data_IF_575398310583
#
_entry.id   IF_575398310583
#
_cell.length_a   1.000
_cell.length_b   1.000
_cell.length_c   1.000
_cell.angle_alpha   90.00
_cell.angle_beta   90.00
_cell.angle_gamma   90.00
#
_symmetry.space_group_name_H-M   'P 1'
#
loop_
_entity.id
_entity.type
_entity.pdbx_description
1 polymer ?
#
# COMPACT_ATOMS: atom_id res chain seq x y z
N UNK A 1 -10.67 15.00 -0.96
CA UNK A 1 -10.29 16.03 0.65
C UNK A 1 -9.12 15.09 1.51
N UNK A 2 -9.55 14.04 1.56
CA UNK A 2 -8.45 13.05 2.60
C UNK A 2 -7.28 12.83 1.97
N UNK A 3 -7.16 12.47 0.65
CA UNK A 3 -6.19 12.14 0.08
C UNK A 3 -5.22 13.30 -0.13
N UNK A 4 -6.02 14.89 -0.49
CA UNK A 4 -5.39 16.10 -0.71
C UNK A 4 -5.19 16.49 1.10
N UNK A 5 -5.48 15.93 2.14
CA UNK A 5 -4.79 16.51 3.50
C UNK A 5 -3.63 15.24 4.09
N UNK A 6 -3.83 14.03 3.50
CA UNK A 6 -2.69 13.33 3.55
C UNK A 6 -1.23 13.65 2.70
N UNK A 7 -1.82 14.37 2.02
CA UNK A 7 -0.59 14.88 0.32
C UNK A 7 -0.18 16.30 0.93
N UNK A 8 -0.95 17.33 1.42
CA UNK A 8 -0.38 18.29 2.36
C UNK A 8 0.31 17.73 3.37
N UNK A 9 0.12 17.03 4.16
CA UNK A 9 1.64 16.10 5.09
C UNK A 9 2.27 15.91 5.12
N UNK A 10 2.11 14.92 3.98
CA UNK A 10 3.33 14.13 3.24
C UNK A 10 4.32 15.38 2.67
N UNK A 11 3.75 16.11 1.50
CA UNK A 11 4.31 17.05 1.21
C UNK A 11 5.43 18.30 1.70
N UNK A 12 4.39 18.14 3.35
CA UNK A 12 5.18 19.47 4.15
C UNK A 12 6.25 19.14 4.99
N UNK A 13 6.15 17.59 5.08
CA UNK A 13 7.02 16.88 6.24
C UNK A 13 8.06 16.26 5.25
N UNK A 14 8.21 16.15 4.04
CA UNK A 14 9.35 15.53 3.04
C UNK A 14 10.05 16.93 2.99
N UNK A 15 9.33 18.11 2.99
CA UNK A 15 10.29 19.55 2.21
C UNK A 15 10.90 19.81 3.07
N UNK A 16 10.96 20.30 3.90
CA UNK A 16 11.16 21.52 5.27
C UNK A 16 11.04 22.95 4.62
N UNK A 17 10.19 23.37 3.71
CA UNK A 17 10.11 24.15 2.81
C UNK A 17 8.75 24.66 2.52
N UNK A 18 8.10 25.55 3.07
CA UNK A 18 6.64 25.92 3.01
C UNK A 18 6.47 26.94 1.89
N UNK A 19 7.31 26.97 0.69
CA UNK A 19 6.74 27.31 -0.63
C UNK A 19 7.80 27.01 -2.11
N UNK A 20 7.87 25.40 -1.71
CA UNK A 20 8.39 24.61 -3.08
C UNK A 20 7.53 23.23 -3.84
N UNK A 21 6.94 23.35 -4.39
CA UNK A 21 7.00 21.90 -5.08
C UNK A 21 8.23 21.14 -5.19
N UNK A 22 8.14 19.81 -4.40
CA UNK A 22 9.13 19.09 -4.32
C UNK A 22 9.43 18.58 -5.44
N UNK A 23 10.31 18.58 -5.70
CA UNK A 23 11.12 17.90 -7.50
C UNK A 23 11.66 17.39 -6.85
N UNK A 24 10.76 14.97 -6.49
CA UNK A 24 11.43 14.33 -6.35
C UNK A 24 11.73 13.44 -7.66
N UNK A 25 13.46 13.30 -8.39
CA UNK A 25 13.16 12.96 -9.28
C UNK A 25 12.92 11.62 -10.22
N UNK A 26 12.35 10.64 -9.33
CA UNK A 26 12.01 9.35 -9.14
C UNK A 26 10.91 9.25 -8.16
N UNK A 27 9.92 8.18 -8.34
CA UNK A 27 9.19 7.54 -7.13
C UNK A 27 9.20 5.80 -6.90
N UNK A 28 9.65 5.44 -6.13
CA UNK A 28 9.53 4.09 -6.16
C UNK A 28 8.73 3.59 -4.82
N UNK A 29 7.78 2.45 -5.17
CA UNK A 29 6.44 1.60 -4.53
C UNK A 29 7.13 0.66 -4.10
N UNK A 30 6.74 0.22 -2.66
CA UNK A 30 7.28 -1.18 -2.11
C UNK A 30 6.00 -1.88 -1.31
N UNK A 31 5.38 -2.88 -1.59
CA UNK A 31 4.06 -3.41 -0.82
C UNK A 31 3.25 -4.29 -1.28
N UNK A 32 2.11 -3.98 -0.90
CA UNK A 32 1.04 -5.29 -1.49
C UNK A 32 0.09 -4.43 -1.91
N UNK A 33 -0.07 -3.67 -2.98
CA UNK A 33 -0.85 -2.94 -4.35
C UNK A 33 0.30 -2.72 -5.28
N UNK A 34 -0.18 -2.98 -6.37
CA UNK A 34 0.46 -2.30 -7.88
C UNK A 34 -0.07 -1.86 -8.98
N UNK A 35 0.56 -1.20 -9.97
CA UNK A 35 -0.36 -0.18 -11.22
C UNK A 35 -0.04 -0.30 -12.40
N UNK A 36 -0.67 -0.91 -13.72
CA UNK A 36 -0.95 -0.20 -14.78
C UNK A 36 -2.53 -0.23 -15.46
N UNK A 37 -2.58 0.83 -16.41
CA UNK A 37 -4.31 1.14 -16.79
C UNK A 37 -5.51 0.41 -17.27
N UNK A 38 -6.78 1.18 -17.27
CA UNK A 38 -7.92 1.22 -18.42
C UNK A 38 -8.48 -0.40 -18.23
N UNK A 39 -7.83 -1.22 -17.91
CA UNK A 39 -8.28 -2.96 -18.47
C UNK A 39 -8.28 -3.47 -17.44
N UNK A 40 -8.54 -4.63 -17.14
CA UNK A 40 -8.65 -5.65 -16.11
C UNK A 40 -7.42 -6.21 -15.58
N UNK A 41 -6.41 -5.49 -15.07
CA UNK A 41 -4.88 -5.41 -15.10
C UNK A 41 -4.76 -6.25 -13.86
N UNK A 42 -5.43 -6.93 -12.80
CA UNK A 42 -5.27 -7.47 -11.67
C UNK A 42 -4.93 -6.33 -10.64
N UNK A 43 -5.17 -5.42 -10.62
CA UNK A 43 -4.90 -4.52 -9.16
C UNK A 43 -6.62 -4.08 -8.54
N UNK A 44 -5.78 -3.87 -7.16
CA UNK A 44 -6.92 -4.26 -5.80
C UNK A 44 -7.22 -2.34 -6.11
N UNK A 45 -7.94 -1.57 -7.12
CA UNK A 45 -8.79 -0.74 -7.21
C UNK A 45 -8.87 -0.22 -8.38
N UNK A 46 -10.22 0.08 -8.83
CA UNK A 46 -11.02 0.69 -9.92
C UNK A 46 -10.30 1.84 -10.54
N UNK A 47 -9.24 2.45 -10.03
CA UNK A 47 -8.97 3.94 -9.99
C UNK A 47 -7.32 3.79 -9.76
N UNK A 48 -6.85 5.45 -9.83
CA UNK A 48 -5.57 5.87 -9.20
C UNK A 48 -5.09 5.00 -8.09
N UNK A 49 -3.97 4.87 -7.75
CA UNK A 49 -3.69 4.51 -6.48
C UNK A 49 -3.05 5.74 -6.13
N UNK A 50 -2.85 5.82 -4.42
CA UNK A 50 -2.15 6.92 -3.98
C UNK A 50 -0.40 7.22 -4.54
N UNK A 51 0.10 5.97 -4.78
CA UNK A 51 1.46 6.41 -5.53
C UNK A 51 0.92 6.97 -6.86
N UNK A 52 -0.21 7.23 -7.30
CA UNK A 52 0.32 7.56 -8.76
C UNK A 52 -0.32 8.76 -8.55
N UNK A 53 -1.29 9.12 -7.82
CA UNK A 53 -1.88 10.32 -7.53
C UNK A 53 -0.48 11.05 -7.09
N UNK A 54 0.09 10.99 -6.18
CA UNK A 54 1.88 11.46 -5.56
C UNK A 54 2.52 11.61 -7.11
N UNK A 55 2.87 10.74 -7.68
CA UNK A 55 3.55 10.89 -9.03
C UNK A 55 3.08 12.23 -10.18
N UNK A 56 1.86 12.63 -10.16
CA UNK A 56 1.42 12.98 -11.04
C UNK A 56 1.43 14.23 -10.21
N UNK A 57 1.00 14.47 -9.34
CA UNK A 57 1.02 15.68 -8.47
C UNK A 57 2.73 16.35 -8.41
N UNK A 58 3.76 15.48 -8.41
CA UNK A 58 5.05 15.89 -8.32
C UNK A 58 5.36 15.79 -9.92
N UNK A 59 4.66 16.03 -11.03
CA UNK A 59 4.58 15.88 -12.58
C UNK A 59 5.68 15.21 -12.93
N UNK A 60 6.10 13.80 -12.47
CA UNK A 60 6.88 12.74 -12.80
C UNK A 60 5.76 12.04 -14.07
N UNK A 61 4.52 11.35 -13.41
CA UNK A 61 4.00 10.73 -14.43
C UNK A 61 2.84 10.31 -14.33
N UNK A 62 1.70 10.37 -14.70
CA UNK A 62 0.38 9.76 -14.88
C UNK A 62 0.25 8.09 -13.60
N UNK A 63 1.08 7.32 -13.96
CA UNK A 63 1.20 6.30 -13.33
C UNK A 63 2.37 5.61 -13.07
N UNK A 64 2.52 5.16 -12.25
CA UNK A 64 3.65 4.23 -11.66
C UNK A 64 3.88 2.72 -11.85
N UNK A 65 4.33 2.92 -12.83
CA UNK A 65 4.59 1.44 -13.78
C UNK A 65 4.77 0.69 -12.68
N UNK A 66 4.87 -1.03 -12.96
CA UNK A 66 5.37 -2.40 -12.06
C UNK A 66 6.77 -2.28 -12.95
N UNK A 67 7.52 -2.60 -12.26
CA UNK A 67 9.15 -2.86 -12.45
C UNK A 67 9.45 -4.59 -13.30
N UNK A 68 8.33 -5.11 -13.44
CA UNK A 68 8.60 -6.60 -14.30
C UNK A 68 7.60 -6.74 -15.21
N UNK A 69 7.01 -4.95 -15.53
CA UNK A 69 6.19 -4.64 -16.85
C UNK A 69 7.13 -5.31 -18.41
N UNK A 70 6.68 -5.66 -18.61
CA UNK A 70 7.13 -6.49 -20.51
C UNK A 70 7.98 -5.42 -21.48
N UNK A 71 7.18 -4.14 -21.16
CA UNK A 71 7.23 -3.33 -21.77
C UNK A 71 7.80 -1.91 -21.27
N UNK A 72 8.32 -1.71 -20.13
CA UNK A 72 9.29 -1.15 -19.53
C UNK A 72 9.82 -0.11 -19.99
N UNK A 73 9.67 1.07 -20.22
CA UNK A 73 10.35 2.18 -21.06
C UNK A 73 11.62 2.50 -20.17
N UNK A 74 12.84 2.98 -20.93
CA UNK A 74 14.14 3.57 -20.00
C UNK A 74 13.34 4.69 -19.32
N UNK A 75 12.95 5.72 -19.43
CA UNK A 75 12.28 6.55 -19.10
C UNK A 75 11.24 6.58 -17.69
N UNK A 76 10.80 5.40 -18.09
CA UNK A 76 10.01 5.04 -16.85
C UNK A 76 10.50 4.66 -15.61
N UNK A 77 11.67 4.02 -16.35
CA UNK A 77 13.07 3.42 -14.97
C UNK A 77 13.51 4.68 -14.33
N UNK A 78 14.01 5.38 -15.33
CA UNK A 78 14.62 7.00 -14.50
C UNK A 78 13.56 7.74 -13.95
N UNK A 79 12.06 7.78 -14.15
CA UNK A 79 11.33 8.50 -13.04
C UNK A 79 10.68 7.55 -11.96
N UNK A 80 11.41 6.45 -11.99
CA UNK A 80 10.69 5.27 -10.92
C UNK A 80 9.75 4.44 -11.16
N UNK A 81 9.43 3.43 -10.19
CA UNK A 81 8.72 1.96 -10.61
C UNK A 81 8.19 1.48 -9.15
N UNK A 82 7.09 0.14 -9.67
CA UNK A 82 6.70 -0.14 -8.69
C UNK A 82 6.94 -1.63 -8.14
N UNK A 83 8.04 -2.24 -7.24
CA UNK A 83 8.24 -3.04 -6.83
C UNK A 83 7.02 -3.93 -6.37
N UNK A 84 5.48 -3.42 -5.75
CA UNK A 84 4.75 -4.17 -4.71
C UNK A 84 4.24 -5.22 -5.39
N UNK A 85 3.85 -5.75 -4.61
CA UNK A 85 3.06 -7.46 -4.74
C UNK A 85 1.84 -7.75 -4.08
N UNK A 86 0.61 -7.73 -4.36
CA UNK A 86 -0.56 -8.09 -3.76
C UNK A 86 -0.54 -9.29 -3.06
N UNK A 87 -1.04 -9.01 -1.75
CA UNK A 87 -0.89 -10.04 -0.84
C UNK A 87 0.59 -10.38 -0.01
N UNK A 88 1.78 -9.48 -0.39
CA UNK A 88 2.92 -9.53 0.04
C UNK A 88 2.69 -9.08 1.39
N UNK A 89 3.81 -9.22 2.13
CA UNK A 89 3.64 -8.97 3.89
C UNK A 89 5.59 -9.62 4.10
N UNK A 90 5.65 -8.76 5.42
CA UNK A 90 7.20 -8.76 6.04
C UNK A 90 7.82 -10.09 6.25
N UNK A 91 6.45 -10.79 6.92
CA UNK A 91 6.45 -12.42 7.48
C UNK A 91 6.74 -13.00 6.14
N UNK A 92 7.70 -14.25 6.21
CA UNK A 92 7.76 -14.66 4.99
C UNK A 92 6.84 -15.51 4.30
N UNK A 93 5.93 -16.35 5.81
CA UNK A 93 4.78 -17.15 6.16
C UNK A 93 3.62 -16.42 4.99
N UNK A 94 3.88 -15.23 4.83
CA UNK A 94 2.19 -14.51 4.28
C UNK A 94 2.32 -15.09 2.72
N UNK A 95 3.77 -14.83 2.23
CA UNK A 95 3.62 -15.37 0.42
C UNK A 95 4.11 -16.98 0.61
N UNK A 96 4.08 -17.81 2.02
CA UNK A 96 4.15 -19.14 1.63
C UNK A 96 3.20 -19.78 0.68
N UNK A 97 1.79 -19.42 1.29
CA UNK A 97 0.43 -20.24 0.52
C UNK A 97 -0.25 -19.92 -0.72
N UNK A 98 0.35 -18.49 -1.23
CA UNK A 98 -0.28 -17.51 -2.01
C UNK A 98 0.69 -17.01 -3.42
N UNK A 99 2.19 -17.84 -3.21
CA UNK A 99 3.16 -17.82 -3.89
C UNK A 99 2.70 -16.36 -5.26
N UNK A 100 2.91 -15.31 -4.38
CA UNK A 100 3.03 -14.04 -4.91
C UNK A 100 4.64 -12.99 -3.95
N UNK A 101 5.10 -12.63 -5.40
CA UNK A 101 6.69 -11.81 -5.20
C UNK A 101 6.60 -11.38 -3.36
N UNK A 102 7.37 -11.96 -2.88
CA UNK A 102 7.92 -11.40 -1.37
C UNK A 102 8.59 -10.41 -1.06
N UNK A 103 8.88 -9.68 -0.24
CA UNK A 103 9.43 -8.21 0.16
C UNK A 103 10.19 -8.38 0.00
N UNK A 104 11.32 -9.80 0.27
CA UNK A 104 12.91 -9.92 0.06
C UNK A 104 12.61 -10.06 -1.48
N UNK A 105 12.02 -10.78 -2.71
CA UNK A 105 12.04 -10.68 -4.04
C UNK A 105 11.59 -9.60 -4.44
N UNK A 106 10.87 -8.36 -3.49
CA UNK A 106 11.05 -7.30 -4.25
C UNK A 106 12.56 -6.28 -3.87
N UNK A 107 12.93 -6.44 -2.99
CA UNK A 107 14.36 -5.86 -2.90
C UNK A 107 15.37 -6.85 -3.96
N UNK A 108 15.44 -8.03 -4.56
CA UNK A 108 16.16 -8.26 -5.15
C UNK A 108 16.13 -7.40 -6.75
N UNK A 109 14.42 -6.99 -6.74
CA UNK A 109 14.04 -6.37 -8.30
C UNK A 109 14.31 -5.06 -7.83
N UNK A 110 14.54 -4.68 -7.07
CA UNK A 110 15.64 -3.02 -6.71
C UNK A 110 16.82 -3.15 -7.10
N UNK A 111 17.64 -4.41 -6.81
CA UNK A 111 18.95 -4.57 -6.98
C UNK A 111 18.92 -4.64 -8.50
N UNK A 112 18.42 -5.51 -9.29
CA UNK A 112 17.92 -4.97 -10.51
C UNK A 112 18.12 -3.99 -11.20
N UNK A 113 16.43 -2.89 -10.84
CA UNK A 113 16.71 -1.97 -11.09
C UNK A 113 18.01 -0.88 -10.97
N UNK A 114 18.33 -0.90 -9.82
CA UNK A 114 20.22 -0.07 -9.23
C UNK A 114 20.57 -0.41 -11.00
N UNK A 115 21.06 -1.74 -10.91
CA UNK A 115 21.71 -1.83 -12.16
C UNK A 115 21.34 -1.59 -13.45
N UNK A 116 20.17 -1.62 -13.74
CA UNK A 116 19.63 -0.71 -15.07
C UNK A 116 19.38 0.67 -14.95
N UNK A 117 19.47 1.23 -13.94
CA UNK A 117 19.38 2.57 -13.75
C UNK A 117 20.93 2.77 -14.13
N UNK A 118 21.57 2.41 -13.77
CA UNK A 118 23.07 2.64 -13.85
C UNK A 118 23.48 2.65 -15.13
N UNK A 119 22.79 1.83 -15.81
CA UNK A 119 23.04 1.37 -17.71
C UNK A 119 22.70 2.44 -18.31
N UNK A 120 21.53 3.24 -17.84
CA UNK A 120 20.82 4.08 -18.27
C UNK A 120 21.25 5.37 -18.68
N UNK A 121 21.92 6.17 -16.84
CA UNK A 121 21.80 7.40 -16.49
C UNK A 121 23.61 7.42 -16.36
N UNK A 122 23.94 7.03 -16.13
CA UNK A 122 25.69 6.48 -15.55
C UNK A 122 25.57 6.18 -14.16
N UNK A 123 26.43 5.87 -13.42
CA UNK A 123 26.91 5.73 -11.85
C UNK A 123 26.46 7.29 -10.52
N UNK A 124 27.09 8.12 -11.65
CA UNK A 124 26.78 9.30 -10.59
C UNK A 124 25.16 9.67 -10.73
N UNK A 125 25.22 9.76 -11.61
CA UNK A 125 23.59 10.28 -11.62
C UNK A 125 22.46 9.18 -11.42
N UNK A 126 22.62 7.91 -11.38
CA UNK A 126 21.87 6.71 -10.68
C UNK A 126 22.14 7.27 -8.94
N UNK A 127 22.94 7.31 -8.70
CA UNK A 127 22.80 7.40 -6.88
C UNK A 127 22.51 9.39 -6.28
N UNK A 128 22.26 10.36 -6.96
CA UNK A 128 21.67 11.36 -7.13
C UNK A 128 20.63 10.99 -6.94
N UNK A 129 19.71 10.14 -8.58
CA UNK A 129 18.60 9.88 -8.70
C UNK A 129 17.77 9.17 -7.28
N UNK A 130 18.41 8.13 -7.03
CA UNK A 130 18.31 7.03 -5.85
C UNK A 130 17.87 8.58 -4.18
N UNK A 131 19.35 8.40 -4.10
CA UNK A 131 19.14 9.42 -3.15
C UNK A 131 17.77 10.41 -2.58
N UNK A 132 17.81 10.74 -4.13
CA UNK A 132 16.40 12.07 -3.84
C UNK A 132 15.31 11.31 -4.34
N UNK A 133 15.08 10.06 -4.32
CA UNK A 133 13.66 9.39 -5.14
C UNK A 133 13.00 9.46 -3.86
N UNK A 134 11.64 9.54 -4.12
CA UNK A 134 10.56 9.21 -3.13
C UNK A 134 10.22 7.88 -3.03
N UNK A 135 11.03 6.89 -1.84
CA UNK A 135 10.25 5.66 -1.52
C UNK A 135 8.84 5.35 -0.72
N UNK A 136 8.43 4.36 -0.95
CA UNK A 136 6.75 4.49 -0.43
C UNK A 136 6.53 3.05 -0.02
N UNK A 137 6.93 2.72 1.41
CA UNK A 137 6.71 1.25 1.56
C UNK A 137 5.33 1.28 2.30
N UNK A 138 4.26 0.13 2.06
CA UNK A 138 2.90 -0.05 2.36
C UNK A 138 2.69 -1.45 2.39
N UNK A 139 3.25 -2.39 2.98
CA UNK A 139 2.95 -3.93 3.61
C UNK A 139 2.58 -3.51 5.43
N UNK A 140 2.40 -5.08 5.57
CA UNK A 140 2.14 -5.36 6.80
C UNK A 140 0.20 -5.68 7.22
N UNK A 141 -0.37 -5.18 6.40
CA UNK A 141 -1.86 -5.41 6.54
C UNK A 141 -2.06 -7.24 5.95
N UNK A 142 -1.50 -7.83 5.53
CA UNK A 142 -1.79 -9.49 4.67
C UNK A 142 -1.17 -10.06 6.61
N UNK A 143 0.27 -9.87 6.80
CA UNK A 143 0.46 -10.63 7.79
C UNK A 143 -0.28 -10.85 9.08
N UNK A 144 -0.83 -9.84 9.45
CA UNK A 144 -1.69 -9.89 10.33
C UNK A 144 -3.18 -10.56 10.21
N UNK A 145 -3.99 -10.15 8.82
CA UNK A 145 -5.05 -10.87 7.96
C UNK A 145 -4.78 -12.14 8.36
N UNK A 146 -3.36 -12.21 7.33
CA UNK A 146 -3.61 -13.86 6.88
C UNK A 146 -3.19 -14.93 8.17
N UNK A 147 -1.94 -14.66 8.76
CA UNK A 147 -1.14 -15.20 9.47
C UNK A 147 -1.38 -15.11 10.94
N UNK A 148 -1.84 -14.15 11.33
CA UNK A 148 -2.21 -14.15 12.54
C UNK A 148 -4.15 -14.09 12.95
N UNK A 149 -4.68 -13.54 11.94
CA UNK A 149 -6.23 -13.71 12.24
C UNK A 149 -7.02 -14.56 11.97
N UNK A 150 -7.07 -14.80 10.24
CA UNK A 150 -7.45 -16.10 9.60
C UNK A 150 -6.67 -17.35 9.69
N UNK A 151 -5.66 -17.28 9.36
CA UNK A 151 -4.65 -18.55 9.81
C UNK A 151 -3.73 -18.69 10.99
N UNK A 152 -4.55 -18.43 12.36
CA UNK A 152 -3.60 -17.95 13.33
C UNK A 152 -3.02 -19.07 13.55
N UNK A 153 -1.51 -19.81 12.58
CA UNK A 153 -0.51 -19.98 12.64
C UNK A 153 0.59 -19.36 13.98
N UNK A 154 0.41 -18.30 13.71
CA UNK A 154 1.41 -17.16 14.31
C UNK A 154 1.29 -16.87 15.75
N UNK A 155 -0.38 -17.07 15.95
CA UNK A 155 -0.95 -17.31 17.06
C UNK A 155 -0.47 -17.99 18.33
N UNK A 156 0.15 -19.36 17.81
CA UNK A 156 0.77 -20.28 18.44
C UNK A 156 1.80 -19.88 18.87
N UNK A 157 2.93 -18.93 18.35
CA UNK A 157 4.07 -18.97 18.41
C UNK A 157 3.99 -17.27 19.52
N UNK A 158 2.94 -16.64 19.35
CA UNK A 158 3.06 -15.11 19.37
C UNK A 158 1.98 -14.70 20.11
N UNK A 159 2.08 -13.82 21.07
CA UNK A 159 1.49 -12.94 21.75
C UNK A 159 1.24 -11.78 20.33
N UNK A 160 0.03 -11.01 20.34
CA UNK A 160 -0.15 -9.84 19.69
C UNK A 160 1.09 -8.50 19.99
N UNK A 161 1.62 -8.49 20.94
CA UNK A 161 2.39 -7.47 21.41
C UNK A 161 3.93 -8.07 20.46
N UNK A 162 4.33 -9.57 20.31
CA UNK A 162 5.51 -9.90 20.28
C UNK A 162 5.50 -10.12 18.65
N UNK A 163 4.02 -10.46 18.05
CA UNK A 163 4.34 -10.71 16.42
C UNK A 163 4.64 -8.76 16.12
N UNK A 164 3.82 -8.07 16.85
CA UNK A 164 3.64 -6.57 16.54
C UNK A 164 5.66 -6.55 16.40
N UNK A 165 6.11 -6.53 17.78
CA UNK A 165 7.57 -6.44 17.33
C UNK A 165 8.73 -7.01 16.34
N UNK A 166 8.21 -8.44 15.94
CA UNK A 166 9.02 -9.30 15.10
C UNK A 166 8.43 -8.59 13.67
N UNK A 167 7.44 -8.12 12.89
CA UNK A 167 7.24 -7.70 11.89
C UNK A 167 7.89 -6.18 11.84
N UNK A 168 8.18 -5.54 13.04
CA UNK A 168 8.55 -4.25 12.89
C UNK A 168 10.17 -4.33 12.66
N UNK A 169 10.86 -5.24 13.27
CA UNK A 169 12.13 -5.55 13.12
C UNK A 169 12.29 -6.54 11.62
N UNK A 170 11.89 -6.74 11.16
CA UNK A 170 11.58 -7.45 10.01
C UNK A 170 11.56 -5.93 8.69
N UNK A 171 10.69 -4.73 9.29
CA UNK A 171 10.75 -3.63 8.62
C UNK A 171 11.68 -3.18 8.94
N UNK A 172 12.32 -2.68 10.12
CA UNK A 172 13.39 -2.23 10.02
C UNK A 172 14.52 -3.17 9.13
N UNK A 173 14.81 -4.17 8.78
CA UNK A 173 15.71 -4.65 8.12
C UNK A 173 15.17 -4.59 6.66
N UNK A 174 14.48 -4.16 6.57
CA UNK A 174 13.70 -3.59 5.19
C UNK A 174 14.11 -2.20 5.10
N UNK A 175 13.98 -1.58 5.44
CA UNK A 175 14.53 0.07 5.49
C UNK A 175 16.12 -0.03 5.38
N UNK A 176 16.64 -0.36 6.61
CA UNK A 176 17.79 -0.77 5.83
C UNK A 176 18.14 -1.03 4.49
N UNK A 177 18.07 -2.18 3.82
CA UNK A 177 18.17 -2.36 2.92
C UNK A 177 18.55 -1.45 1.73
N UNK A 178 16.52 -0.87 2.08
CA UNK A 178 16.50 0.62 0.93
C UNK A 178 18.09 1.62 1.02
N UNK A 179 18.23 2.17 2.24
CA UNK A 179 19.08 2.49 3.00
C UNK A 179 20.43 2.36 1.88
N UNK A 180 21.04 1.06 2.31
CA UNK A 180 22.49 0.82 2.29
C UNK A 180 22.48 0.68 0.72
N UNK A 181 20.95 0.87 -0.54
CA UNK A 181 21.65 1.34 -1.93
C UNK A 181 21.54 2.37 -2.00
N UNK A 182 21.27 3.35 -1.12
CA UNK A 182 21.18 4.85 -1.64
C UNK A 182 19.81 5.58 -1.12
N UNK A 183 19.05 5.10 -1.12
CA UNK A 183 17.60 5.90 -0.82
C UNK A 183 17.69 6.36 0.43
N UNK A 184 16.98 7.75 0.04
CA UNK A 184 17.12 8.79 1.66
C UNK A 184 15.86 8.99 2.10
N UNK A 185 14.22 9.74 0.87
CA UNK A 185 13.22 9.83 1.36
C UNK A 185 12.56 8.65 1.37
N UNK A 186 12.25 8.71 2.21
CA UNK A 186 11.10 7.09 2.48
C UNK A 186 9.79 8.17 3.53
N UNK A 187 8.53 6.87 3.06
CA UNK A 187 7.21 6.94 3.86
C UNK A 187 6.81 5.72 4.15
N UNK A 188 6.46 5.47 5.40
CA UNK A 188 6.45 4.20 5.75
C UNK A 188 4.71 4.16 6.19
N UNK A 189 3.95 3.66 5.55
CA UNK A 189 2.28 3.28 5.61
C UNK A 189 2.39 2.41 7.15
N UNK A 190 1.34 3.31 8.03
CA UNK A 190 0.90 2.41 9.13
C UNK A 190 -0.13 1.35 8.69
N UNK A 191 -0.48 0.72 9.56
CA UNK A 191 -1.77 -0.13 9.58
C UNK A 191 -2.96 0.47 9.10
N UNK A 192 -4.20 0.25 7.93
CA UNK A 192 -5.07 0.87 8.26
C UNK A 192 -6.26 0.15 9.27
N UNK A 193 -7.15 0.44 9.28
CA UNK A 193 -8.42 -0.39 10.13
C UNK A 193 -8.56 -1.69 9.83
N UNK A 194 -8.01 -2.74 10.33
CA UNK A 194 -8.30 -4.18 9.74
C UNK A 194 -9.15 -4.85 9.84
N UNK A 195 -10.08 -4.64 11.14
CA UNK A 195 -11.33 -5.00 11.31
C UNK A 195 -12.47 -4.33 10.40
N UNK A 196 -12.31 -3.22 9.45
CA UNK A 196 -13.07 -2.73 8.79
C UNK A 196 -12.77 -3.24 7.18
N UNK A 197 -11.78 -4.22 7.01
CA UNK A 197 -11.31 -4.85 5.77
C UNK A 197 -12.78 -6.11 5.30
N UNK A 198 -13.23 -5.92 4.12
CA UNK A 198 -14.35 -6.96 3.76
C UNK A 198 -14.19 -8.22 4.19
N UNK A 199 -13.03 -8.87 3.79
CA UNK A 199 -12.75 -10.06 4.31
C UNK A 199 -12.82 -10.27 5.74
N UNK A 200 -12.32 -9.55 6.77
CA UNK A 200 -12.41 -9.40 8.48
C UNK A 200 -13.89 -9.07 8.72
N UNK A 201 -14.96 -7.91 8.38
CA UNK A 201 -16.03 -8.03 8.54
C UNK A 201 -16.97 -9.36 7.95
N UNK A 202 -16.54 -9.32 7.03
CA UNK A 202 -17.14 -11.08 6.26
C UNK A 202 -16.72 -12.50 7.36
N UNK A 203 -15.36 -12.37 7.87
CA UNK A 203 -14.94 -13.98 8.99
C UNK A 203 -15.62 -13.54 10.40
N UNK A 204 -15.54 -12.34 10.43
CA UNK A 204 -15.58 -12.29 12.02
C UNK A 204 -17.45 -12.21 12.42
N UNK A 205 -18.26 -11.11 11.35
CA UNK A 205 -19.56 -10.67 11.49
C UNK A 205 -20.39 -11.01 10.29
N UNK A 206 -20.37 -12.36 10.03
CA UNK A 206 -21.12 -12.58 8.24
C UNK A 206 -22.66 -12.25 8.38
N UNK A 207 -23.58 -11.90 9.59
CA UNK A 207 -24.73 -11.25 9.89
C UNK A 207 -25.07 -9.74 9.37
N UNK A 208 -24.06 -9.13 10.74
CA UNK A 208 -23.93 -7.59 10.66
C UNK A 208 -22.95 -6.92 9.42
N UNK A 209 -22.18 -7.86 9.05
CA UNK A 209 -21.15 -7.13 8.43
C UNK A 209 -20.27 -5.60 8.92
N UNK A 210 -20.11 -5.95 10.60
CA UNK A 210 -19.52 -4.81 10.82
C UNK A 210 -18.13 -4.83 11.51
N UNK A 211 -17.62 -3.88 11.53
CA UNK A 211 -16.12 -4.30 12.00
C UNK A 211 -15.58 -4.69 13.03
N UNK A 212 -14.52 -5.82 12.84
CA UNK A 212 -13.79 -6.62 14.12
C UNK A 212 -12.97 -4.94 14.94
N UNK A 213 -13.86 -4.43 15.74
CA UNK A 213 -12.63 -3.54 16.93
C UNK A 213 -11.77 -4.14 17.67
N UNK A 214 -11.58 -5.03 17.78
CA UNK A 214 -10.58 -5.66 18.73
C UNK A 214 -9.24 -5.80 17.63
N UNK A 215 -9.18 -5.93 16.24
CA UNK A 215 -8.73 -5.97 15.13
C UNK A 215 -8.33 -4.64 14.91
N UNK A 216 -9.05 -3.55 14.74
CA UNK A 216 -8.94 -2.41 14.85
C UNK A 216 -8.15 -1.72 16.03
N UNK A 217 -8.21 -2.64 16.89
CA UNK A 217 -7.28 -1.68 18.32
C UNK A 217 -6.01 -2.08 18.13
N UNK A 218 -5.78 -3.63 17.59
CA UNK A 218 -4.87 -4.22 17.63
C UNK A 218 -3.86 -3.65 16.66
N UNK A 219 -4.54 -2.66 15.50
CA UNK A 219 -4.21 -2.21 14.10
C UNK A 219 -3.48 -0.78 14.89
N UNK A 220 -4.16 -0.31 15.89
CA UNK A 220 -3.79 0.95 16.52
C UNK A 220 -2.29 1.23 17.30
N UNK A 221 -2.17 -0.15 18.36
CA UNK A 221 -1.65 -0.77 18.96
C UNK A 221 -0.20 -0.84 17.82
N UNK A 222 0.01 -1.23 16.82
CA UNK A 222 0.72 -1.34 15.78
C UNK A 222 1.38 -0.27 15.58
N UNK A 223 0.54 0.59 15.18
CA UNK A 223 0.81 2.28 14.27
C UNK A 223 1.52 2.77 15.57
N UNK A 224 0.89 3.16 17.21
CA UNK A 224 1.56 3.88 18.17
C UNK A 224 2.84 3.25 17.99
N UNK A 225 3.57 1.94 17.83
CA UNK A 225 5.35 1.54 18.27
C UNK A 225 5.64 1.66 17.02
N UNK A 226 5.10 1.43 15.63
CA UNK A 226 5.57 1.66 14.15
C UNK A 226 6.18 3.14 14.31
N UNK A 227 5.50 4.23 14.46
CA UNK A 227 5.83 5.58 14.74
C UNK A 227 6.75 5.99 15.51
N UNK A 228 7.03 5.31 16.85
CA UNK A 228 8.56 4.78 17.48
C UNK A 228 9.81 4.57 16.94
N UNK A 229 9.46 3.29 16.25
CA UNK A 229 10.46 2.63 15.05
C UNK A 229 10.63 3.44 14.19
N UNK A 230 9.98 4.25 13.34
CA UNK A 230 9.85 5.17 12.35
C UNK A 230 10.91 6.30 13.11
N UNK A 231 10.88 7.30 14.03
CA UNK A 231 11.69 7.88 14.81
C UNK A 231 13.07 7.74 15.07
N UNK A 232 13.19 6.10 15.37
CA UNK A 232 14.67 5.78 15.72
C UNK A 232 15.38 5.45 14.66
N UNK A 233 14.22 4.69 13.43
CA UNK A 233 15.16 4.55 12.06
C UNK A 233 15.69 6.32 11.50
N UNK A 234 15.03 6.99 11.65
CA UNK A 234 15.27 8.20 11.12
C UNK A 234 16.50 9.10 12.17
N UNK A 235 16.58 8.81 12.93
CA UNK A 235 18.19 9.39 13.59
C UNK A 235 18.97 8.29 13.57
N UNK A 236 18.70 6.95 13.61
CA UNK A 236 19.60 6.00 13.37
C UNK A 236 20.98 6.12 11.99
N UNK A 237 19.90 6.62 11.05
CA UNK A 237 19.80 6.43 9.36
C UNK A 237 20.54 7.79 8.97
N UNK A 238 21.64 8.28 9.17
CA UNK A 238 22.22 9.82 8.75
C UNK A 238 21.97 10.20 7.65
N UNK A 239 21.58 11.53 7.20
CA UNK A 239 20.94 12.05 6.49
C UNK A 239 19.85 11.07 5.57
N UNK A 240 19.02 10.15 5.81
CA UNK A 240 17.55 9.65 5.82
C UNK A 240 16.69 10.51 6.32
N UNK A 241 15.64 10.39 5.67
CA UNK A 241 13.95 11.42 6.21
C UNK A 241 13.03 10.32 5.85
N UNK A 242 12.64 10.18 7.31
CA UNK A 242 11.56 9.08 7.23
C UNK A 242 10.22 9.13 7.67
N UNK A 243 9.41 9.32 7.10
CA UNK A 243 7.85 9.49 7.48
C UNK A 243 6.74 8.87 7.34
N UNK A 244 6.48 8.41 8.93
CA UNK A 244 5.14 7.75 9.27
C UNK A 244 4.08 8.19 8.66
N UNK A 245 3.16 7.45 7.69
CA UNK A 245 2.06 7.60 7.08
C UNK A 245 0.85 7.18 8.09
N UNK A 246 -0.26 7.99 8.55
CA UNK A 246 -1.18 7.63 9.27
C UNK A 246 -1.92 7.31 8.44
N UNK A 247 -2.91 5.58 7.83
CA UNK A 247 -3.76 5.64 6.61
C UNK A 247 -5.23 5.52 8.03
N UNK A 248 -4.69 4.87 9.24
CA UNK A 248 -6.06 4.70 10.21
C UNK A 248 -6.94 5.65 10.25
N UNK A 249 -6.65 6.65 10.50
CA UNK A 249 -7.31 7.96 11.55
C UNK A 249 -7.97 8.31 10.13
N UNK A 250 -7.39 8.72 8.90
CA UNK A 250 -8.52 9.36 7.76
C UNK A 250 -9.42 8.02 7.22
N UNK A 251 -9.12 6.96 6.94
CA UNK A 251 -9.93 5.49 7.24
C UNK A 251 -11.77 5.62 7.70
N UNK A 252 -10.96 5.59 9.17
CA UNK A 252 -11.48 5.37 9.77
C UNK A 252 -12.78 6.32 10.16
N UNK A 253 -12.36 8.02 9.84
CA UNK A 253 -13.11 9.32 9.93
C UNK A 253 -14.05 8.95 7.77
N UNK A 254 -13.39 8.31 7.15
CA UNK A 254 -14.25 7.68 6.01
C UNK A 254 -15.43 6.89 5.97
N UNK A 255 -14.98 5.74 7.13
CA UNK A 255 -16.42 4.98 7.36
C UNK A 255 -16.87 5.48 8.32
N UNK A 256 -16.54 6.21 9.35
CA UNK A 256 -17.88 6.93 10.51
C UNK A 256 -18.57 8.41 9.64
N UNK A 257 -17.87 8.81 8.78
CA UNK A 257 -18.84 9.84 8.10
C UNK A 257 -18.66 10.01 6.83
N UNK A 258 -19.32 9.15 5.89
CA UNK A 258 -19.31 8.99 4.43
C UNK A 258 -19.69 10.09 3.69
N UNK A 259 -20.79 11.18 4.34
CA UNK A 259 -21.44 11.66 3.87
C UNK A 259 -20.20 13.35 4.20
N UNK A 260 -19.46 13.60 4.76
CA UNK A 260 -18.24 14.30 4.65
C UNK A 260 -17.80 14.43 3.76
N UNK A 261 -17.73 13.23 2.55
CA UNK A 261 -16.79 12.74 1.75
C UNK A 261 -18.12 13.06 0.44
N UNK A 262 -17.17 12.39 -0.59
CA UNK A 262 -18.71 12.26 -1.46
C UNK A 262 -19.57 11.22 -1.44
N UNK A 263 -20.05 11.35 -0.52
CA UNK A 263 -21.55 10.11 -0.15
C UNK A 263 -21.96 9.17 -0.95
N UNK A 264 -22.22 9.96 -2.09
CA UNK A 264 -22.90 9.09 -3.14
C UNK A 264 -21.74 8.07 -3.53
N UNK A 265 -20.39 8.01 -3.46
CA UNK A 265 -19.50 7.25 -3.87
C UNK A 265 -19.16 6.11 -2.89
N UNK A 266 -18.73 7.27 -1.58
CA UNK A 266 -18.32 6.07 -0.18
C UNK A 266 -19.49 4.85 0.20
N UNK A 267 -20.48 5.35 -0.24
CA UNK A 267 -21.78 4.46 0.25
C UNK A 267 -21.92 3.22 -0.75
N UNK A 268 -21.59 3.68 -1.75
CA UNK A 268 -21.53 3.17 -3.42
C UNK A 268 -20.70 2.00 -3.38
N UNK A 269 -19.58 2.26 -2.52
CA UNK A 269 -18.19 1.14 -2.42
C UNK A 269 -18.98 0.28 -1.32
N UNK A 270 -19.26 0.61 0.02
CA UNK A 270 -19.58 0.18 1.09
C UNK A 270 -20.81 -0.65 0.34
N UNK A 271 -21.77 0.06 -0.41
CA UNK A 271 -22.55 -1.57 -0.89
C UNK A 271 -22.08 -2.54 -2.03
N UNK A 272 -21.18 -2.69 -2.33
CA UNK A 272 -20.46 -3.51 -3.43
C UNK A 272 -19.66 -4.73 -2.91
N UNK A 273 -18.88 -3.79 -1.58
CA UNK A 273 -18.43 -4.42 -0.30
C UNK A 273 -19.53 -5.44 0.16
N UNK A 274 -20.55 -5.00 0.68
CA UNK A 274 -21.30 -5.74 1.35
C UNK A 274 -22.06 -6.66 0.53
N UNK A 275 -21.98 -6.68 -1.24
CA UNK A 275 -22.30 -7.94 -2.10
C UNK A 275 -21.59 -8.74 -2.47
N UNK A 276 -19.73 -8.24 -2.94
CA UNK A 276 -19.17 -9.27 -2.65
C UNK A 276 -18.57 -9.95 -1.52
N UNK A 277 -18.63 -9.76 -0.64
CA UNK A 277 -19.11 -10.64 0.42
C UNK A 277 -19.81 -11.29 0.83
N UNK A 278 -21.31 -11.16 -0.08
CA UNK A 278 -22.33 -12.28 0.05
C UNK A 278 -21.86 -13.36 -0.51
N UNK A 279 -21.28 -12.71 -1.92
CA UNK A 279 -20.79 -14.19 -3.02
C UNK A 279 -20.21 -15.05 -2.06
N UNK A 280 -19.16 -14.02 -1.26
CA UNK A 280 -17.93 -15.77 -0.49
C UNK A 280 -19.10 -16.59 -0.15
N UNK A 281 -20.08 -16.09 0.86
CA UNK A 281 -20.72 -17.58 1.11
C UNK A 281 -21.26 -18.71 0.69
N UNK A 282 -21.26 -18.28 -0.90
CA UNK A 282 -21.71 -19.37 -1.72
C UNK A 282 -20.47 -20.43 -2.23
N UNK A 283 -19.41 -19.60 -2.30
CA UNK A 283 -17.89 -19.94 -2.64
C UNK A 283 -17.08 -20.77 -1.51
N UNK A 284 -17.91 -20.95 -0.25
CA UNK A 284 -17.51 -21.71 1.10
C UNK A 284 -17.45 -23.14 0.99
N UNK A 285 -18.56 -23.18 -0.18
CA UNK A 285 -19.19 -24.74 -0.32
C UNK A 285 -17.96 -25.70 -0.93
N UNK A 286 -17.02 -25.40 -2.27
CA UNK A 286 -15.85 -25.58 -2.95
C UNK A 286 -14.76 -25.38 -2.54
N UNK A 287 -14.04 -25.92 -1.70
CA UNK A 287 -12.58 -25.65 -1.70
C UNK A 287 -12.04 -26.68 -2.38
N UNK A 288 -11.93 -26.57 -3.74
CA UNK A 288 -10.62 -26.58 -4.85
C UNK A 288 -9.77 -25.61 -5.31
N UNK A 289 -8.54 -25.93 -5.22
CA UNK A 289 -7.34 -25.40 -5.88
C UNK A 289 -7.39 -24.52 -7.20
N UNK A 290 -8.28 -25.39 -7.78
CA UNK A 290 -7.93 -24.80 -9.61
C UNK A 290 -9.69 -23.22 -9.73
N UNK A 291 -9.98 -23.17 -8.64
CA UNK A 291 -10.96 -21.76 -8.65
C UNK A 291 -10.45 -20.54 -8.36
N UNK A 292 -9.25 -20.36 -7.69
CA UNK A 292 -8.40 -19.57 -7.05
C UNK A 292 -8.02 -18.55 -7.99
N UNK A 293 -7.35 -18.74 -9.67
CA UNK A 293 -7.09 -18.41 -10.82
C UNK A 293 -8.34 -17.61 -11.52
N UNK A 294 -9.42 -17.83 -11.39
CA UNK A 294 -10.84 -17.93 -11.75
C UNK A 294 -11.59 -16.52 -10.82
N UNK A 295 -10.78 -16.28 -9.42
CA UNK A 295 -11.43 -15.63 -8.57
C UNK A 295 -10.86 -14.15 -8.24
N UNK A 296 -10.18 -14.31 -9.43
CA UNK A 296 -9.33 -12.75 -9.00
C UNK A 296 -9.91 -11.47 -9.23
N UNK A 297 -10.98 -11.02 -9.71
CA UNK A 297 -12.46 -10.32 -9.96
C UNK A 297 -12.72 -10.08 -8.53
N UNK A 298 -13.10 -11.34 -7.77
CA UNK A 298 -13.64 -11.21 -6.29
C UNK A 298 -13.04 -11.06 -5.24
N UNK A 299 -11.43 -11.39 -5.43
CA UNK A 299 -10.80 -11.52 -4.34
C UNK A 299 -10.15 -9.60 -4.58
N UNK A 300 -9.93 -9.31 -5.43
CA UNK A 300 -9.55 -8.10 -5.49
C UNK A 300 -10.47 -6.42 -4.78
N UNK A 301 -12.03 -7.00 -4.74
CA UNK A 301 -12.96 -6.43 -4.15
C UNK A 301 -12.90 -6.71 -2.26
N UNK A 302 -12.52 -8.16 -2.02
CA UNK A 302 -12.46 -8.93 -0.55
C UNK A 302 -10.98 -8.58 0.69
N UNK A 303 -10.10 -8.14 -0.58
CA UNK A 303 -8.75 -7.79 0.13
C UNK A 303 -8.21 -6.15 0.06
N UNK A 304 -8.94 -5.77 -1.17
CA UNK A 304 -8.89 -4.10 -1.42
C UNK A 304 -9.43 -3.24 0.14
N UNK A 305 -8.94 -2.86 0.55
CA UNK A 305 -9.62 -1.76 1.88
C UNK A 305 -9.44 -0.34 0.70
N UNK A 306 -9.14 -0.39 -0.65
CA UNK A 306 -8.75 0.34 -1.57
C UNK A 306 -10.27 0.80 -1.98
N UNK A 307 -11.46 -0.07 -1.96
CA UNK A 307 -12.90 0.03 -2.01
C UNK A 307 -13.67 1.09 -1.01
N UNK A 308 -12.50 2.29 -0.84
CA UNK A 308 -13.13 3.50 -0.46
C UNK A 308 -12.71 4.86 -1.56
N UNK A 309 -12.11 4.13 -2.02
CA UNK A 309 -11.06 5.79 -2.62
C UNK A 309 -11.76 5.42 -4.79
N UNK A 310 -12.97 5.75 -5.26
CA UNK A 310 -13.09 5.73 -6.42
C UNK A 310 -13.31 7.54 -6.33
N UNK A 311 -11.99 7.81 -7.43
CA UNK A 311 -12.14 9.21 -8.31
C UNK A 311 -11.85 8.79 -9.86
N UNK A 312 -13.35 8.44 -10.63
CA UNK A 312 -13.21 8.56 -12.31
C UNK A 312 -15.05 8.77 -12.17
N UNK A 313 -15.59 9.55 -12.57
CA UNK A 313 -16.52 9.96 -13.87
C UNK A 313 -16.73 11.51 -13.81
N UNK A 314 -16.67 11.68 -15.31
CA UNK A 314 -16.19 12.92 -16.14
C UNK A 314 -18.09 13.74 -15.59
N UNK A 315 -17.61 15.26 -14.45
CA UNK A 315 -18.59 16.30 -14.58
C UNK A 315 -17.93 17.34 -16.19
N UNK A 316 -19.29 16.43 -17.00
CA UNK A 316 -19.35 17.76 -18.06
C UNK A 316 -19.78 19.21 -17.66
N UNK A 317 -18.55 19.92 -17.94
CA UNK A 317 -18.67 21.10 -17.81
C UNK A 317 -19.23 21.96 -18.95
N UNK A 318 -20.81 21.95 -19.06
CA UNK A 318 -21.66 22.51 -20.05
C UNK A 318 -21.45 23.79 -19.42
N UNK A 319 -20.37 24.60 -20.19
CA UNK A 319 -20.19 26.45 -19.84
C UNK A 319 -21.85 26.60 -21.52
N UNK A 320 -22.95 27.11 -20.87
CA UNK A 320 -23.09 27.93 -21.41
C UNK A 320 -24.04 29.04 -20.94
N UNK A 321 -23.75 30.21 -20.89
CA UNK A 321 -23.94 31.71 -20.67
C UNK A 321 -25.03 32.32 -19.73
#
# INVERSE_FOLDING_TARGET
>A
MVIAALLALLITALTNQCNANPKFPAILVFGDSTFRGGAPTGRFSDGRLVPDILASLFGLKEAVPPFLDPILSDQDVVTGVSFASAGSGYDALTTSFTQVISMSTQLDHLNEYVERLQSIVGEEEAVEILSRALVIVSAGTNDFAFNFYDFPTRRLEFTISQYQNFIHAKLQSFIKALYDVGCRKMVVSGLPPIGCLPIQMTAKSPLWRSCCQRENEEAVSYNDKLEKVVRQMETDLTGCRILYADVYNPMMDMINNPLKYDGGVVLQGLRRLKEDAAALDYLKLDLSARHWQASARNLRDIYSGTAFILLNQPTRFSLTN
#
